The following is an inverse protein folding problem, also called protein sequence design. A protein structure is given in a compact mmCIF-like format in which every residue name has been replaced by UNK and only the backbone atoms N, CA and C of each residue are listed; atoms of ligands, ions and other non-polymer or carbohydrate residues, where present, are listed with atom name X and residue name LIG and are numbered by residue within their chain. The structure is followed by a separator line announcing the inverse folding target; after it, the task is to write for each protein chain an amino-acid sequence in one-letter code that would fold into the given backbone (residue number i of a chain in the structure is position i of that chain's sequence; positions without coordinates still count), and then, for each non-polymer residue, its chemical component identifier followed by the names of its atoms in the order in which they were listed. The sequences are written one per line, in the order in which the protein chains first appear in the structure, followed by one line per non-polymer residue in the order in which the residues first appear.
data_IF_442377623417
#
_entry.id   IF_442377623417
#
_cell.length_a   1.000
_cell.length_b   1.000
_cell.length_c   1.000
_cell.angle_alpha   90.00
_cell.angle_beta   90.00
_cell.angle_gamma   90.00
#
_symmetry.space_group_name_H-M   'P 1'
#
loop_
_entity.id
_entity.type
_entity.pdbx_description
1 polymer ?
#
# COMPACT_ATOMS: atom_id res chain seq x y z
N UNK A 1 -22.07 35.64 -14.86
CA UNK A 1 -21.99 35.27 -12.66
C UNK A 1 -21.70 34.14 -12.75
N UNK A 2 -20.28 33.37 -11.95
CA UNK A 2 -20.20 32.31 -11.83
C UNK A 2 -20.04 32.44 -10.17
N UNK A 3 -20.76 31.33 -9.92
CA UNK A 3 -20.97 30.93 -8.24
C UNK A 3 -20.03 30.03 -8.29
N UNK A 4 -18.83 30.31 -7.61
CA UNK A 4 -17.77 30.12 -6.81
C UNK A 4 -18.72 29.37 -5.84
N UNK A 5 -19.01 28.10 -5.87
CA UNK A 5 -19.15 27.06 -4.45
C UNK A 5 -17.75 26.82 -3.96
N UNK A 6 -18.00 27.65 -2.82
CA UNK A 6 -16.57 27.52 -1.64
C UNK A 6 -15.75 25.99 -1.72
N UNK A 7 -15.60 24.98 -1.63
CA UNK A 7 -15.40 23.62 -1.41
C UNK A 7 -15.06 23.78 0.22
N UNK A 8 -16.16 23.58 0.67
CA UNK A 8 -16.38 23.56 2.11
C UNK A 8 -15.38 22.51 2.48
N UNK A 9 -14.54 23.19 3.19
CA UNK A 9 -13.34 22.91 4.21
C UNK A 9 -14.14 21.76 5.18
N UNK A 10 -14.03 20.56 4.39
CA UNK A 10 -14.28 19.16 5.42
C UNK A 10 -14.17 19.80 7.16
N UNK A 11 -14.66 20.44 7.69
CA UNK A 11 -14.42 20.39 9.37
C UNK A 11 -13.70 19.38 9.94
N UNK A 12 -12.85 19.60 10.48
CA UNK A 12 -12.10 18.20 11.53
C UNK A 12 -13.53 17.93 12.27
N UNK A 13 -13.17 16.18 12.40
CA UNK A 13 -14.38 15.53 13.22
C UNK A 13 -14.03 15.44 14.48
N UNK A 14 -14.87 15.98 15.60
CA UNK A 14 -14.81 16.34 16.51
C UNK A 14 -13.39 14.86 17.62
N UNK A 15 -12.87 14.47 16.61
CA UNK A 15 -11.91 13.26 17.51
C UNK A 15 -11.09 14.41 18.13
N UNK A 16 -10.47 13.35 19.51
CA UNK A 16 -10.05 14.10 20.92
C UNK A 16 -8.41 13.70 20.36
N UNK A 17 -7.91 13.75 18.94
CA UNK A 17 -6.34 13.45 18.27
C UNK A 17 -6.38 14.58 17.82
N UNK A 18 -5.18 14.99 18.31
CA UNK A 18 -4.11 15.88 17.73
C UNK A 18 -3.06 15.52 17.49
N UNK A 19 -2.94 15.82 15.78
CA UNK A 19 -1.75 15.41 14.63
C UNK A 19 -0.70 15.68 15.39
N UNK A 20 -0.71 17.10 16.12
CA UNK A 20 0.78 17.62 16.60
C UNK A 20 1.22 16.61 17.46
N UNK A 21 0.59 16.42 18.68
CA UNK A 21 0.89 15.50 19.81
C UNK A 21 1.48 14.09 19.26
N UNK A 22 0.83 13.36 18.96
CA UNK A 22 0.40 12.16 18.11
C UNK A 22 2.00 12.17 17.49
N UNK A 23 2.25 13.29 16.25
CA UNK A 23 3.86 13.51 15.58
C UNK A 23 4.92 13.43 16.31
N UNK A 24 4.74 14.26 17.42
CA UNK A 24 5.69 14.28 18.43
C UNK A 24 6.20 13.33 18.92
N UNK A 25 5.32 12.27 19.53
CA UNK A 25 5.52 11.30 19.78
C UNK A 25 5.94 9.90 19.20
N UNK A 26 5.24 10.23 17.90
CA UNK A 26 5.95 9.34 17.08
C UNK A 26 7.67 9.83 16.83
N UNK A 27 7.92 10.63 16.54
CA UNK A 27 8.88 11.16 16.08
C UNK A 27 10.45 10.95 17.22
N UNK A 28 10.06 11.14 18.39
CA UNK A 28 10.30 11.16 19.98
C UNK A 28 10.78 9.08 19.96
N UNK A 29 9.40 8.48 20.19
CA UNK A 29 9.83 6.84 19.52
C UNK A 29 10.49 6.70 18.74
N UNK A 30 10.94 7.06 17.74
CA UNK A 30 11.79 6.81 16.47
C UNK A 30 13.27 7.28 16.55
N UNK A 31 13.02 8.05 17.33
CA UNK A 31 14.41 8.72 17.74
C UNK A 31 15.16 7.70 18.96
N UNK A 32 14.08 7.58 20.01
CA UNK A 32 14.60 6.16 20.81
C UNK A 32 15.58 4.94 20.33
N UNK A 33 14.10 4.80 20.22
CA UNK A 33 14.29 3.22 19.08
C UNK A 33 15.68 3.02 18.04
N UNK A 34 16.15 4.18 17.60
CA UNK A 34 17.10 4.27 16.23
C UNK A 34 18.45 4.31 17.50
N UNK A 35 18.59 5.22 18.39
CA UNK A 35 19.72 5.44 19.23
C UNK A 35 20.41 4.43 19.79
N UNK A 36 19.22 3.72 20.10
CA UNK A 36 19.24 1.70 20.71
C UNK A 36 20.27 1.07 19.60
N UNK A 37 19.69 1.35 18.17
CA UNK A 37 20.64 0.28 17.45
C UNK A 37 22.07 0.92 17.01
N UNK A 38 22.28 2.36 17.78
CA UNK A 38 23.92 2.60 17.21
C UNK A 38 24.81 2.57 18.27
N UNK A 39 26.14 2.03 17.97
CA UNK A 39 27.15 1.77 18.59
C UNK A 39 27.40 3.25 19.21
N UNK A 40 28.31 3.33 20.27
CA UNK A 40 28.59 4.21 21.15
C UNK A 40 29.76 4.60 19.83
N UNK A 41 29.39 6.32 19.88
CA UNK A 41 29.99 7.34 19.29
C UNK A 41 29.45 7.54 17.58
N UNK A 42 28.43 6.79 17.66
CA UNK A 42 28.17 6.25 16.29
C UNK A 42 26.70 7.47 15.86
N UNK A 43 26.93 7.74 14.27
CA UNK A 43 25.35 8.67 13.96
C UNK A 43 25.08 8.27 12.84
N UNK A 44 23.33 8.47 12.72
CA UNK A 44 22.93 7.66 11.00
C UNK A 44 22.63 8.52 10.30
N UNK A 45 22.57 8.91 9.30
CA UNK A 45 22.08 9.91 8.29
C UNK A 45 21.21 8.69 7.37
N UNK A 46 20.03 9.66 7.24
CA UNK A 46 18.68 9.46 6.30
C UNK A 46 18.65 9.82 5.38
N UNK A 47 18.46 9.49 4.25
CA UNK A 47 18.22 9.96 3.25
C UNK A 47 17.06 9.97 2.22
N UNK A 48 16.59 11.37 1.81
CA UNK A 48 15.30 10.79 0.96
C UNK A 48 15.59 10.14 -0.39
N UNK A 49 16.64 10.64 -0.57
CA UNK A 49 17.04 10.17 -2.29
C UNK A 49 17.46 11.28 -3.17
N UNK A 50 17.85 10.90 -4.18
CA UNK A 50 18.13 12.24 -4.93
C UNK A 50 17.46 11.91 -6.62
N UNK A 51 16.79 12.91 -7.22
CA UNK A 51 16.56 13.60 -8.13
C UNK A 51 16.87 12.51 -9.46
N UNK A 52 16.18 11.56 -10.17
CA UNK A 52 16.64 11.10 -11.55
C UNK A 52 15.87 11.72 -12.62
N UNK A 53 16.56 11.35 -13.42
CA UNK A 53 16.20 11.32 -15.18
C UNK A 53 16.40 10.52 -15.94
N UNK A 54 15.14 10.01 -17.15
CA UNK A 54 15.04 9.29 -18.29
C UNK A 54 16.83 9.35 -19.02
N UNK A 55 17.04 8.18 -19.05
CA UNK A 55 18.00 7.73 -19.81
C UNK A 55 18.18 8.71 -20.99
N UNK A 56 18.82 10.05 -21.42
CA UNK A 56 19.37 10.58 -21.92
C UNK A 56 18.35 11.73 -22.30
N UNK A 57 17.54 12.00 -21.15
CA UNK A 57 16.88 13.16 -21.22
C UNK A 57 17.33 14.09 -20.32
N UNK A 58 16.66 15.54 -19.99
CA UNK A 58 16.33 15.78 -18.90
C UNK A 58 15.21 16.26 -18.19
N UNK A 59 14.14 15.11 -18.87
CA UNK A 59 12.73 14.78 -17.69
C UNK A 59 13.36 14.20 -16.35
N UNK A 60 12.63 14.54 -15.18
CA UNK A 60 13.20 13.94 -14.18
C UNK A 60 11.86 12.75 -14.16
N UNK A 61 12.17 11.87 -13.66
CA UNK A 61 11.51 10.87 -12.94
C UNK A 61 10.55 11.31 -11.95
N UNK A 62 9.44 10.89 -11.50
CA UNK A 62 8.34 11.26 -10.64
C UNK A 62 9.36 10.94 -9.44
N UNK A 63 9.52 12.02 -8.63
CA UNK A 63 10.36 11.59 -7.32
C UNK A 63 9.16 10.92 -6.64
N UNK A 64 9.79 9.78 -5.52
CA UNK A 64 9.02 9.39 -4.62
C UNK A 64 10.22 9.16 -3.02
N UNK A 65 10.07 9.98 -2.10
CA UNK A 65 11.01 10.12 -1.27
C UNK A 65 10.97 8.87 -0.44
N UNK A 66 12.81 8.27 -0.21
CA UNK A 66 12.46 6.81 0.30
C UNK A 66 12.43 6.80 2.05
N UNK A 67 11.29 5.33 2.11
CA UNK A 67 10.11 4.97 3.14
C UNK A 67 10.60 5.22 5.19
N UNK A 68 12.17 5.09 4.75
CA UNK A 68 12.81 5.30 6.33
C UNK A 68 13.09 6.68 6.53
N UNK A 69 13.15 7.83 5.34
CA UNK A 69 12.96 9.14 5.96
C UNK A 69 11.66 9.61 5.82
N UNK A 70 11.14 9.12 4.82
CA UNK A 70 9.38 9.50 5.21
C UNK A 70 9.13 9.28 6.64
N UNK A 71 9.32 8.01 7.12
CA UNK A 71 8.98 7.75 8.37
C UNK A 71 9.16 8.64 9.35
N UNK A 72 10.29 9.48 9.62
CA UNK A 72 10.76 10.88 10.23
C UNK A 72 9.71 11.74 9.63
N UNK A 73 9.56 12.05 8.52
CA UNK A 73 9.48 13.76 8.31
C UNK A 73 8.46 12.99 6.81
N UNK A 74 7.19 13.69 6.85
CA UNK A 74 6.21 13.49 5.96
C UNK A 74 6.55 14.73 4.55
N UNK A 75 8.26 14.87 3.97
CA UNK A 75 8.73 15.61 2.99
C UNK A 75 8.92 14.74 1.66
N UNK A 76 7.92 14.74 1.01
CA UNK A 76 8.06 13.81 -0.39
C UNK A 76 9.03 15.02 -1.47
N UNK A 77 10.89 15.15 -1.48
CA UNK A 77 11.62 15.89 -1.47
C UNK A 77 12.90 15.29 -1.96
N UNK A 78 13.39 15.43 -3.06
CA UNK A 78 15.13 14.79 -2.96
C UNK A 78 15.98 15.16 -2.66
N UNK A 79 17.00 15.38 -1.56
CA UNK A 79 18.52 15.17 -1.31
C UNK A 79 17.94 16.08 0.05
N UNK A 80 16.75 15.10 1.04
CA UNK A 80 16.35 15.82 2.42
C UNK A 80 17.11 14.61 3.35
N UNK A 81 17.65 15.35 4.47
CA UNK A 81 18.03 14.37 5.67
C UNK A 81 17.75 14.20 6.88
N UNK A 82 17.74 13.44 7.90
CA UNK A 82 17.57 12.69 8.90
C UNK A 82 18.59 12.67 9.36
N UNK A 83 19.76 13.39 10.66
CA UNK A 83 20.83 13.02 10.86
C UNK A 83 20.40 12.23 12.86
N UNK A 84 20.76 10.89 13.31
CA UNK A 84 20.03 11.26 14.60
C UNK A 84 21.89 10.61 15.47
N UNK A 85 22.07 11.00 16.36
CA UNK A 85 22.81 11.24 17.39
C UNK A 85 22.22 10.86 18.67
N UNK A 86 23.06 9.31 19.46
CA UNK A 86 23.03 9.72 21.04
C UNK A 86 22.72 10.91 21.67
N UNK A 87 21.89 11.35 22.07
CA UNK A 87 21.82 12.59 23.40
C UNK A 87 21.66 13.65 22.62
N UNK A 88 21.59 13.43 21.41
CA UNK A 88 21.07 14.75 20.46
C UNK A 88 19.68 14.96 20.18
N UNK A 89 18.94 15.94 19.92
CA UNK A 89 17.61 16.30 18.77
C UNK A 89 17.86 15.81 17.85
N UNK A 90 17.08 15.49 17.05
CA UNK A 90 18.09 14.66 15.59
C UNK A 90 17.61 15.90 14.78
N UNK A 91 18.89 15.97 13.86
CA UNK A 91 19.00 17.15 12.74
C UNK A 91 18.23 16.57 11.27
N UNK A 92 16.90 17.76 10.89
CA UNK A 92 16.73 17.96 9.42
C UNK A 92 17.48 18.56 8.93
N UNK A 93 18.14 18.18 8.38
CA UNK A 93 19.42 18.81 7.22
C UNK A 93 18.51 19.40 6.16
N UNK A 94 17.94 20.17 5.66
CA UNK A 94 16.77 21.19 4.44
C UNK A 94 17.96 21.30 3.59
N UNK A 95 17.83 20.36 2.78
CA UNK A 95 18.87 21.46 1.37
C UNK A 95 17.74 21.99 0.74
N UNK A 96 17.68 23.22 0.37
CA UNK A 96 17.22 23.88 -0.44
C UNK A 96 17.52 24.66 -1.72
N UNK A 97 17.96 24.27 -2.57
CA UNK A 97 18.88 25.24 -3.62
C UNK A 97 18.36 26.16 -3.86
N UNK A 98 19.11 27.20 -4.89
CA UNK A 98 18.55 28.39 -5.16
C UNK A 98 18.34 28.28 -6.82
N UNK A 99 17.46 28.38 -7.25
CA UNK A 99 17.05 27.56 -8.43
C UNK A 99 15.87 28.97 -8.68
N UNK A 100 15.84 29.14 -10.13
CA UNK A 100 14.82 29.87 -10.83
C UNK A 100 14.00 28.92 -11.72
N UNK A 101 14.12 27.72 -12.20
CA UNK A 101 13.88 27.19 -13.05
C UNK A 101 12.35 26.02 -12.69
N UNK A 102 12.62 25.59 -10.87
CA UNK A 102 11.75 24.79 -10.22
C UNK A 102 11.79 25.47 -8.88
N UNK A 103 10.10 25.27 -8.58
CA UNK A 103 9.63 25.90 -7.36
C UNK A 103 10.26 24.58 -6.01
N UNK A 104 11.02 25.61 -5.50
CA UNK A 104 11.93 24.90 -4.34
C UNK A 104 11.37 25.15 -2.97
N UNK A 105 9.88 25.40 -2.88
CA UNK A 105 8.92 25.18 -1.37
C UNK A 105 8.83 23.59 -0.96
N UNK A 106 8.85 23.70 0.08
CA UNK A 106 8.89 22.17 1.00
C UNK A 106 6.76 22.25 1.31
N UNK A 107 6.29 21.33 0.66
CA UNK A 107 5.09 21.12 0.57
C UNK A 107 5.02 20.01 1.84
N UNK A 108 4.68 20.76 2.74
CA UNK A 108 4.44 20.19 4.63
C UNK A 108 3.21 20.72 5.06
N UNK A 109 2.47 19.73 5.51
CA UNK A 109 1.59 19.89 6.25
C UNK A 109 1.26 20.61 7.22
N UNK A 110 0.58 22.19 6.99
CA UNK A 110 0.75 23.12 8.23
C UNK A 110 0.53 23.39 9.72
N UNK A 111 -0.22 22.25 9.45
CA UNK A 111 0.08 21.46 11.07
C UNK A 111 1.25 20.78 11.48
N UNK A 112 1.49 20.33 10.99
CA UNK A 112 3.08 19.41 11.52
C UNK A 112 4.33 20.29 11.12
N UNK A 113 4.02 21.55 10.52
CA UNK A 113 5.66 22.84 10.57
C UNK A 113 6.11 22.83 11.83
N UNK A 114 5.21 23.69 12.56
CA UNK A 114 5.88 24.10 13.85
C UNK A 114 6.13 23.01 14.67
N UNK A 115 5.60 21.48 14.65
CA UNK A 115 6.03 20.40 14.95
C UNK A 115 7.74 20.15 14.86
N UNK A 116 7.81 20.00 13.47
CA UNK A 116 9.01 19.64 12.92
C UNK A 116 10.33 20.49 13.66
N UNK A 117 10.18 22.20 13.82
CA UNK A 117 10.67 22.98 14.84
C UNK A 117 11.07 22.58 15.78
N UNK A 118 10.09 21.91 16.35
CA UNK A 118 10.00 21.28 17.78
C UNK A 118 10.69 20.12 18.13
N UNK A 119 11.08 19.30 17.47
CA UNK A 119 11.24 18.09 17.51
C UNK A 119 12.72 18.06 16.26
N UNK A 120 12.51 18.81 15.83
CA UNK A 120 14.02 18.88 14.90
C UNK A 120 14.81 20.34 15.59
N UNK A 121 16.50 20.15 15.02
CA UNK A 121 16.92 21.14 15.29
C UNK A 121 17.33 21.09 13.36
N UNK A 122 16.52 22.04 12.98
CA UNK A 122 16.44 22.65 11.80
C UNK A 122 17.90 22.72 10.79
N UNK A 123 18.35 22.24 10.28
CA UNK A 123 20.15 22.64 9.55
C UNK A 123 19.63 23.07 8.13
N UNK A 124 19.26 24.79 7.64
CA UNK A 124 19.26 25.46 6.57
C UNK A 124 20.34 24.86 5.84
N UNK A 125 20.32 24.20 4.59
CA UNK A 125 21.25 24.28 3.80
C UNK A 125 21.15 24.76 2.11
N UNK A 126 21.98 25.02 1.38
CA UNK A 126 21.78 25.52 -0.19
C UNK A 126 22.77 24.28 -1.03
N UNK A 127 23.28 23.87 -0.94
CA UNK A 127 23.45 23.00 -1.91
C UNK A 127 23.44 21.60 -1.01
N UNK A 128 23.83 20.07 -1.84
CA UNK A 128 24.26 18.83 -1.17
C UNK A 128 25.69 18.46 -0.59
N UNK A 129 26.80 19.69 -1.19
CA UNK A 129 27.84 19.36 -0.62
C UNK A 129 28.40 19.71 0.70
N UNK A 130 27.11 20.88 1.53
CA UNK A 130 27.42 21.34 2.39
C UNK A 130 26.91 20.07 3.67
N UNK A 131 26.58 18.73 3.02
CA UNK A 131 25.80 18.30 4.25
C UNK A 131 27.11 17.26 4.89
N UNK A 132 27.98 17.19 3.97
CA UNK A 132 29.67 16.65 4.54
C UNK A 132 30.18 17.67 5.87
N UNK A 133 29.79 18.65 5.92
CA UNK A 133 30.56 19.44 6.72
C UNK A 133 29.24 19.23 8.29
N UNK A 134 28.48 18.70 8.10
CA UNK A 134 27.46 18.12 9.37
C UNK A 134 27.98 17.22 10.01
N UNK A 135 28.27 16.42 9.40
CA UNK A 135 28.60 15.17 9.86
C UNK A 135 30.20 14.61 10.02
N UNK A 136 30.05 13.46 10.83
CA UNK A 136 31.55 13.15 10.58
C UNK A 136 31.07 11.67 10.30
N UNK A 137 32.00 11.70 8.86
CA UNK A 137 31.46 11.04 7.93
C UNK A 137 32.17 8.98 8.32
N UNK A 138 33.10 9.36 8.81
CA UNK A 138 34.10 8.08 9.44
C UNK A 138 33.40 7.21 10.64
N UNK A 139 32.27 8.00 11.38
CA UNK A 139 31.69 7.30 12.70
C UNK A 139 30.36 7.83 11.90
N UNK A 140 29.50 7.86 11.21
CA UNK A 140 28.25 8.42 10.68
C UNK A 140 28.19 6.64 9.73
N UNK A 141 26.77 5.84 9.95
CA UNK A 141 26.01 5.08 8.78
C UNK A 141 25.22 5.75 8.21
N UNK A 142 25.00 5.10 6.84
CA UNK A 142 23.58 5.86 6.11
C UNK A 142 23.02 4.71 6.05
N UNK A 143 21.56 5.21 5.80
CA UNK A 143 20.04 4.43 5.43
C UNK A 143 19.72 5.28 3.98
N UNK A 144 19.75 4.68 2.75
CA UNK A 144 18.80 5.60 1.39
C UNK A 144 19.15 4.42 0.36
N UNK A 145 18.35 5.42 -0.87
CA UNK A 145 18.97 4.59 -2.26
C UNK A 145 20.08 5.05 -2.60
N UNK A 146 21.10 5.77 -2.06
CA UNK A 146 22.05 6.61 -3.19
C UNK A 146 23.21 6.44 -2.07
N UNK A 147 23.70 4.58 -1.91
CA UNK A 147 24.54 4.26 -1.17
C UNK A 147 25.89 4.61 -1.62
N UNK A 148 26.18 4.82 -3.15
CA UNK A 148 27.29 5.30 -3.63
C UNK A 148 27.99 6.60 -3.61
N UNK A 149 26.64 7.63 -3.46
CA UNK A 149 26.85 8.68 -3.00
C UNK A 149 27.42 8.55 -1.29
N UNK A 150 26.39 8.28 -0.51
CA UNK A 150 27.25 7.90 0.78
C UNK A 150 28.93 7.72 0.94
N UNK A 151 29.18 6.50 0.33
CA UNK A 151 29.98 5.81 -0.04
C UNK A 151 31.74 6.86 -0.28
N UNK A 152 31.16 7.93 -1.24
CA UNK A 152 31.75 9.31 -1.74
C UNK A 152 31.98 9.99 -0.71
N UNK A 153 31.41 10.11 0.25
CA UNK A 153 31.32 10.84 1.27
C UNK A 153 32.51 10.20 2.60
N UNK A 154 32.76 8.81 2.23
CA UNK A 154 33.69 8.23 3.50
C UNK A 154 32.77 7.63 4.49
N UNK A 155 31.39 7.62 4.51
CA UNK A 155 30.54 7.31 5.42
C UNK A 155 30.89 5.94 5.93
N UNK A 156 31.02 5.29 7.33
CA UNK A 156 31.15 4.12 7.65
C UNK A 156 30.67 3.14 7.70
N UNK A 157 29.23 2.76 7.09
CA UNK A 157 28.55 1.60 6.45
C UNK A 157 27.60 2.70 5.27
N UNK A 158 26.84 1.92 4.78
CA UNK A 158 26.20 2.14 3.88
C UNK A 158 24.71 1.10 3.76
N UNK A 159 23.31 1.12 4.30
CA UNK A 159 22.59 0.34 4.16
C UNK A 159 22.61 -1.23 5.08
N UNK A 160 23.60 -1.34 6.48
CA UNK A 160 23.90 -1.89 6.74
C UNK A 160 22.30 -3.12 7.18
N UNK A 161 22.55 -4.26 7.10
CA UNK A 161 21.35 -5.23 7.54
C UNK A 161 21.42 -5.08 8.77
N UNK A 162 22.48 -5.33 9.77
CA UNK A 162 22.06 -4.39 11.11
C UNK A 162 21.58 -3.53 11.77
N UNK A 163 21.22 -2.74 10.87
CA UNK A 163 20.31 -1.55 11.01
C UNK A 163 19.38 -1.09 10.64
N UNK A 164 19.14 -1.64 9.19
CA UNK A 164 17.95 -2.38 7.83
C UNK A 164 17.29 -3.12 8.41
N UNK A 165 17.15 -3.99 9.09
CA UNK A 165 16.41 -4.98 9.45
C UNK A 165 15.30 -4.87 10.62
N UNK A 166 16.55 -4.22 12.02
CA UNK A 166 15.54 -3.91 12.90
C UNK A 166 14.33 -3.12 12.78
N UNK A 167 14.74 -1.78 11.62
CA UNK A 167 14.01 -0.80 11.63
C UNK A 167 12.50 -1.20 9.96
N UNK A 168 12.93 -2.49 9.76
CA UNK A 168 12.14 -2.83 8.99
C UNK A 168 11.16 -3.22 9.61
N UNK A 169 11.23 -4.05 10.76
CA UNK A 169 10.52 -5.43 11.23
C UNK A 169 9.98 -4.30 12.29
N UNK A 170 9.84 -3.30 12.56
CA UNK A 170 9.27 -2.41 13.40
C UNK A 170 8.50 -1.10 12.94
N UNK A 171 8.45 -1.37 11.35
CA UNK A 171 7.56 -0.90 11.03
C UNK A 171 5.99 -1.02 10.83
N UNK A 172 6.03 -2.57 10.76
CA UNK A 172 5.09 -3.25 10.78
C UNK A 172 3.95 -2.89 11.69
N UNK A 173 4.15 -2.00 12.73
CA UNK A 173 3.58 -1.57 14.24
C UNK A 173 3.66 -0.44 14.48
N UNK A 174 2.29 -0.03 13.78
CA UNK A 174 2.59 1.63 13.78
C UNK A 174 1.79 2.29 14.54
N UNK A 175 2.49 3.43 14.86
CA UNK A 175 1.89 4.57 15.75
C UNK A 175 0.41 5.18 15.11
N UNK A 176 0.11 5.86 16.54
CA UNK A 176 -0.97 6.63 16.18
C UNK A 176 -1.39 7.80 15.29
N UNK A 177 -0.35 8.29 15.18
CA UNK A 177 0.16 8.81 13.89
C UNK A 177 0.16 8.56 12.85
N UNK A 178 0.99 7.60 12.52
CA UNK A 178 0.36 6.56 11.32
C UNK A 178 -0.89 6.09 11.24
N UNK A 179 -1.44 5.47 11.70
CA UNK A 179 -2.66 5.18 12.06
C UNK A 179 -3.55 6.14 11.71
N UNK A 180 -3.37 7.11 11.68
CA UNK A 180 -4.33 8.73 11.40
C UNK A 180 -4.30 8.83 10.13
N UNK A 181 -3.13 9.10 9.54
CA UNK A 181 -2.37 9.08 8.38
C UNK A 181 -3.37 8.01 7.18
N UNK A 182 -3.48 6.60 7.80
CA UNK A 182 -3.49 5.80 7.14
C UNK A 182 -5.38 5.39 6.90
N UNK A 183 -6.20 5.87 8.04
CA UNK A 183 -7.25 6.92 8.13
C UNK A 183 -7.92 7.42 7.12
N UNK A 184 -7.12 8.54 7.13
CA UNK A 184 -7.60 9.75 6.15
C UNK A 184 -7.31 9.25 5.16
N UNK A 185 -6.19 8.21 4.39
CA UNK A 185 -5.98 8.18 2.85
C UNK A 185 -7.10 6.97 2.96
N UNK A 186 -7.83 6.40 3.84
CA UNK A 186 -8.46 5.51 3.27
C UNK A 186 -10.00 6.16 3.05
N UNK A 187 -10.02 7.23 4.15
CA UNK A 187 -11.78 7.99 3.75
C UNK A 187 -11.34 8.64 2.55
N UNK A 188 -10.28 9.13 2.16
CA UNK A 188 -10.10 9.79 0.88
C UNK A 188 -10.38 8.71 -0.46
N UNK A 189 -9.88 7.87 -0.43
CA UNK A 189 -9.68 6.54 -1.64
C UNK A 189 -11.46 6.20 -1.61
N UNK A 190 -12.40 6.28 -0.53
CA UNK A 190 -13.54 5.80 -0.46
C UNK A 190 -13.78 6.83 -1.26
N UNK A 191 -14.00 8.11 -1.49
CA UNK A 191 -14.59 9.29 -2.16
C UNK A 191 -14.46 8.69 -3.49
N UNK A 192 -13.19 8.60 -3.81
CA UNK A 192 -12.77 8.02 -5.16
C UNK A 192 -13.20 6.94 -5.60
N UNK A 193 -13.56 6.07 -4.65
CA UNK A 193 -14.56 4.56 -5.29
C UNK A 193 -15.48 4.82 -5.00
N UNK A 194 -16.20 5.56 -4.66
CA UNK A 194 -17.78 6.22 -4.61
C UNK A 194 -17.85 6.69 -6.19
N UNK A 195 -17.27 7.42 -6.41
CA UNK A 195 -17.26 8.06 -7.60
C UNK A 195 -17.06 7.83 -8.99
N UNK A 196 -15.84 6.66 -8.98
CA UNK A 196 -15.78 5.42 -10.05
C UNK A 196 -16.91 4.79 -10.34
N UNK A 197 -17.36 4.44 -9.17
CA UNK A 197 -18.38 3.71 -9.12
C UNK A 197 -20.06 4.66 -9.70
N UNK A 198 -19.79 5.51 -9.82
CA UNK A 198 -21.34 6.41 -10.80
C UNK A 198 -20.59 6.32 -11.91
N UNK A 199 -19.60 6.83 -12.44
CA UNK A 199 -18.83 7.15 -13.13
C UNK A 199 -18.64 5.92 -14.67
N UNK A 200 -18.73 4.31 -13.88
CA UNK A 200 -19.16 3.34 -14.63
C UNK A 200 -20.82 2.68 -14.68
N UNK A 201 -21.32 3.47 -13.49
CA UNK A 201 -22.84 2.83 -14.14
C UNK A 201 -23.19 3.87 -15.08
N UNK A 202 -22.89 5.10 -15.22
CA UNK A 202 -22.95 5.86 -15.83
C UNK A 202 -22.76 5.71 -17.42
N UNK A 203 -22.03 4.87 -17.79
CA UNK A 203 -21.45 4.46 -19.07
C UNK A 203 -20.10 4.85 -19.02
N UNK A 204 -19.04 4.97 -18.44
CA UNK A 204 -17.89 5.34 -18.48
C UNK A 204 -16.92 4.11 -19.05
N UNK A 205 -16.06 4.70 -19.73
CA UNK A 205 -14.69 4.76 -20.24
C UNK A 205 -13.55 4.12 -19.12
N UNK A 206 -12.52 2.92 -18.77
CA UNK A 206 -11.98 2.95 -18.04
C UNK A 206 -10.85 4.01 -17.18
N UNK A 207 -10.98 4.55 -18.11
CA UNK A 207 -10.26 6.37 -18.31
C UNK A 207 -10.93 7.17 -17.49
N UNK A 208 -12.31 7.40 -18.09
CA UNK A 208 -13.01 8.44 -17.57
C UNK A 208 -13.33 7.97 -16.21
N UNK A 209 -13.82 6.54 -15.72
CA UNK A 209 -13.69 6.18 -14.40
C UNK A 209 -12.70 6.24 -13.31
N UNK A 210 -11.05 6.11 -13.99
CA UNK A 210 -9.87 6.43 -12.99
C UNK A 210 -10.19 8.17 -13.13
N UNK A 211 -10.53 9.02 -14.22
CA UNK A 211 -10.35 10.29 -13.68
C UNK A 211 -11.19 10.65 -12.75
N UNK A 212 -12.54 10.13 -12.59
CA UNK A 212 -13.40 10.42 -11.43
C UNK A 212 -13.07 9.85 -10.05
N UNK A 213 -12.23 8.96 -10.17
CA UNK A 213 -11.04 8.74 -8.86
C UNK A 213 -10.50 9.70 -8.48
N UNK A 214 -9.39 10.22 -9.26
CA UNK A 214 -8.65 10.99 -9.38
C UNK A 214 -9.21 12.45 -8.71
N UNK A 215 -10.06 13.21 -9.19
CA UNK A 215 -11.02 13.72 -9.27
C UNK A 215 -11.14 14.15 -7.76
N UNK A 216 -12.16 13.12 -7.19
CA UNK A 216 -12.86 12.97 -5.80
C UNK A 216 -11.76 12.62 -5.11
N UNK A 217 -10.72 12.03 -5.27
CA UNK A 217 -9.84 12.24 -4.30
C UNK A 217 -8.70 13.86 -4.15
N UNK A 218 -8.95 14.82 -5.15
CA UNK A 218 -8.33 15.79 -5.40
C UNK A 218 -6.88 15.27 -5.30
N UNK A 219 -6.64 14.44 -6.01
CA UNK A 219 -4.94 13.43 -6.33
C UNK A 219 -4.69 13.97 -8.11
N UNK A 220 -2.82 14.10 -8.58
CA UNK A 220 -2.63 14.37 -9.38
C UNK A 220 -2.44 12.59 -9.84
N UNK A 221 -2.54 11.94 -10.62
CA UNK A 221 -1.53 10.44 -10.98
C UNK A 221 -0.43 10.16 -10.17
N UNK A 222 0.30 10.84 -10.38
CA UNK A 222 1.90 10.38 -9.64
C UNK A 222 1.78 10.44 -7.84
N UNK A 223 0.38 11.42 -7.59
CA UNK A 223 0.85 11.46 -6.14
C UNK A 223 -0.47 10.07 -5.20
N UNK A 224 -0.62 9.25 -6.38
CA UNK A 224 -1.22 7.82 -5.94
C UNK A 224 -0.44 7.00 -5.17
N UNK A 225 -0.45 6.09 -4.45
CA UNK A 225 0.23 5.03 -3.67
C UNK A 225 0.95 4.29 -4.10
N UNK A 226 0.41 3.63 -5.81
CA UNK A 226 0.38 3.37 -6.73
C UNK A 226 -0.44 3.26 -8.05
N UNK A 227 -0.16 3.13 -9.04
CA UNK A 227 -0.86 3.18 -10.25
C UNK A 227 -2.16 2.48 -10.26
N UNK A 228 -3.01 3.15 -10.39
CA UNK A 228 -4.37 2.73 -10.36
C UNK A 228 -4.55 1.83 -10.86
N UNK A 229 -5.33 0.40 -11.35
CA UNK A 229 -5.62 -0.24 -11.73
C UNK A 229 -7.22 0.27 -11.82
N UNK A 230 -8.14 -0.04 -13.04
CA UNK A 230 -9.42 0.02 -13.61
C UNK A 230 -9.55 -0.63 -14.94
N UNK A 231 -10.21 -1.79 -14.38
CA UNK A 231 -10.39 -2.96 -15.60
C UNK A 231 -11.97 -3.11 -15.37
N UNK A 232 -12.49 -2.88 -16.88
CA UNK A 232 -13.90 -3.52 -16.93
C UNK A 232 -14.36 -5.14 -17.75
N UNK A 233 -15.40 -5.84 -17.22
CA UNK A 233 -14.69 -7.20 -17.88
C UNK A 233 -13.75 -7.76 -18.00
N UNK A 234 -13.05 -8.77 -19.10
CA UNK A 234 -12.48 -9.20 -18.65
C UNK A 234 -10.82 -8.66 -18.68
N UNK A 235 -10.63 -7.66 -18.27
CA UNK A 235 -9.84 -6.44 -18.10
C UNK A 235 -9.10 -6.59 -16.47
N UNK A 236 -10.71 -6.88 -16.20
CA UNK A 236 -10.90 -7.25 -14.51
C UNK A 236 -9.91 -8.10 -14.14
N UNK A 237 -9.74 -9.66 -14.88
CA UNK A 237 -9.24 -10.76 -14.91
C UNK A 237 -7.55 -10.66 -15.03
N UNK A 238 -7.21 -9.23 -15.10
CA UNK A 238 -5.41 -8.71 -15.51
C UNK A 238 -5.02 -8.05 -14.39
N UNK A 239 -4.78 -8.88 -13.37
CA UNK A 239 -4.09 -8.80 -12.10
C UNK A 239 -3.35 -7.29 -11.70
N UNK A 240 -2.54 -6.56 -12.94
CA UNK A 240 -1.93 -5.50 -12.64
C UNK A 240 -2.35 -4.25 -14.06
N UNK A 241 -3.75 -4.86 -14.29
CA UNK A 241 -3.84 -3.78 -15.61
C UNK A 241 -3.82 -2.59 -15.79
N UNK A 242 -2.90 -1.73 -16.50
CA UNK A 242 -2.65 -0.45 -16.59
C UNK A 242 -2.96 0.24 -17.38
N UNK A 243 -3.62 -0.45 -18.73
CA UNK A 243 -4.22 0.37 -20.17
C UNK A 243 -5.27 1.82 -19.65
N UNK A 244 -6.13 1.70 -18.94
CA UNK A 244 -7.19 2.50 -19.09
C UNK A 244 -7.51 3.03 -20.51
N UNK A 245 -8.70 1.91 -20.90
CA UNK A 245 -8.90 2.36 -22.37
C UNK A 245 -9.93 3.24 -22.33
N UNK A 246 -10.03 4.46 -23.44
CA UNK A 246 -10.16 5.50 -23.84
C UNK A 246 -12.09 5.10 -24.28
N UNK A 247 -11.73 3.87 -25.25
CA UNK A 247 -13.30 3.35 -25.34
C UNK A 247 -14.43 3.25 -24.46
N UNK A 248 -15.34 3.66 -24.69
CA UNK A 248 -16.48 3.15 -24.23
C UNK A 248 -16.64 2.16 -24.12
N UNK A 249 -17.41 0.72 -23.30
CA UNK A 249 -18.07 -0.32 -23.40
C UNK A 249 -19.25 -0.29 -23.49
N UNK A 250 -20.30 -0.21 -24.54
CA UNK A 250 -21.40 -0.67 -24.73
C UNK A 250 -21.91 -2.10 -23.34
N UNK A 251 -22.87 -2.12 -22.79
CA UNK A 251 -23.50 -3.22 -21.72
C UNK A 251 -22.27 -3.93 -21.04
N UNK A 252 -21.44 -3.16 -20.85
CA UNK A 252 -19.91 -3.52 -19.63
C UNK A 252 -20.68 -4.25 -18.22
N UNK A 253 -20.78 -5.10 -18.15
CA UNK A 253 -21.07 -6.28 -16.94
C UNK A 253 -20.34 -6.09 -16.16
N UNK A 254 -18.81 -5.49 -15.45
CA UNK A 254 -18.60 -5.59 -14.16
C UNK A 254 -16.98 -4.38 -14.45
N UNK A 255 -17.34 -3.39 -13.05
CA UNK A 255 -15.98 -2.71 -12.65
C UNK A 255 -14.73 -3.33 -11.77
N UNK A 256 -13.66 -4.08 -11.75
CA UNK A 256 -12.65 -3.93 -10.93
C UNK A 256 -11.92 -2.73 -10.68
N UNK A 257 -11.61 -1.99 -9.81
CA UNK A 257 -11.18 -1.04 -9.42
C UNK A 257 -10.33 -1.29 -8.41
N UNK A 258 -8.98 -0.95 -8.39
CA UNK A 258 -8.01 -0.94 -7.59
C UNK A 258 -7.21 -0.15 -7.39
N UNK A 259 -7.69 0.40 -6.51
CA UNK A 259 -7.09 2.55 -6.25
C UNK A 259 -6.96 2.79 -4.79
N UNK A 260 -5.92 3.37 -4.50
CA UNK A 260 -5.71 3.96 -3.15
C UNK A 260 -5.29 5.93 -3.33
N UNK A 261 -5.17 6.50 -2.14
CA UNK A 261 -5.19 7.85 -2.06
C UNK A 261 -3.62 7.66 -0.62
N UNK A 262 -2.80 8.56 -0.65
CA UNK A 262 -1.73 9.00 0.09
C UNK A 262 -1.69 10.66 0.59
N UNK A 263 -1.52 10.55 2.16
CA UNK A 263 -1.30 11.34 3.02
C UNK A 263 0.43 11.16 4.23
N UNK A 264 0.26 12.37 3.52
CA UNK A 264 2.00 12.53 4.76
C UNK A 264 2.69 11.05 4.18
N UNK A 265 2.61 10.71 2.98
CA UNK A 265 3.69 9.79 2.82
C UNK A 265 2.95 7.92 2.98
N UNK A 266 2.09 7.77 4.12
CA UNK A 266 1.05 6.70 4.27
C UNK A 266 -0.11 6.34 2.84
N UNK A 267 0.06 5.17 2.13
CA UNK A 267 -1.03 4.99 1.44
C UNK A 267 -1.94 3.90 2.19
N UNK A 268 -3.34 4.53 1.30
CA UNK A 268 -4.16 2.95 1.56
C UNK A 268 -4.48 2.33 0.11
N UNK A 269 -4.65 1.21 0.46
CA UNK A 269 -5.07 0.17 -0.67
C UNK A 269 -6.50 -0.55 -0.76
N UNK A 270 -7.24 -0.35 -1.59
CA UNK A 270 -8.40 -0.66 -1.66
C UNK A 270 -8.99 -1.06 -2.68
N UNK A 271 -9.93 -2.22 -3.13
CA UNK A 271 -10.27 -3.32 -4.21
C UNK A 271 -11.41 -3.15 -3.97
N UNK A 272 -12.29 -2.64 -5.28
CA UNK A 272 -13.85 -2.68 -4.95
C UNK A 272 -14.26 -3.10 -6.45
N UNK A 273 -15.23 -4.55 -6.63
CA UNK A 273 -15.92 -4.43 -8.01
C UNK A 273 -17.19 -4.39 -7.91
N UNK A 274 -17.72 -4.04 -8.88
CA UNK A 274 -18.99 -3.42 -8.95
C UNK A 274 -19.93 -4.01 -10.19
N UNK A 275 -20.77 -4.01 -9.75
CA UNK A 275 -21.98 -5.60 -11.69
C UNK A 275 -22.69 -4.00 -11.42
N UNK A 276 -22.62 -4.03 -13.25
CA UNK A 276 -23.70 -3.25 -13.56
C UNK A 276 -25.55 -4.13 -13.71
N UNK A 277 -26.40 -3.74 -14.23
CA UNK A 277 -27.64 -4.34 -14.12
C UNK A 277 -27.37 -5.82 -15.97
N UNK A 278 -26.10 -5.67 -16.95
CA UNK A 278 -25.81 -6.27 -17.93
C UNK A 278 -25.28 -7.67 -16.80
N UNK A 279 -24.50 -7.62 -16.12
CA UNK A 279 -23.82 -8.61 -15.03
C UNK A 279 -24.70 -9.92 -15.11
N UNK A 280 -23.64 -11.03 -15.52
CA UNK A 280 -24.08 -12.21 -15.34
C UNK A 280 -25.06 -12.46 -13.72
N UNK A 281 -25.85 -13.23 -13.77
CA UNK A 281 -26.26 -13.00 -12.33
C UNK A 281 -25.58 -14.34 -10.95
N UNK A 282 -24.96 -14.63 -11.68
CA UNK A 282 -23.58 -15.84 -10.83
C UNK A 282 -22.90 -15.05 -10.42
N UNK A 283 -22.27 -13.70 -11.28
CA UNK A 283 -21.09 -13.10 -10.88
C UNK A 283 -21.49 -12.04 -9.72
N UNK A 284 -22.51 -11.43 -10.31
CA UNK A 284 -23.66 -10.75 -8.96
C UNK A 284 -23.59 -11.36 -7.73
N UNK A 285 -24.14 -12.60 -7.68
CA UNK A 285 -24.11 -13.59 -6.48
C UNK A 285 -22.58 -13.66 -6.12
N UNK A 286 -21.23 -14.10 -6.80
CA UNK A 286 -19.79 -13.89 -6.34
C UNK A 286 -19.52 -13.19 -5.53
N UNK A 287 -19.84 -11.73 -6.13
CA UNK A 287 -19.23 -10.27 -5.43
C UNK A 287 -20.07 -10.35 -4.26
N UNK A 288 -21.39 -10.38 -3.91
CA UNK A 288 -21.54 -10.62 -2.68
C UNK A 288 -21.33 -11.84 -1.59
N UNK A 289 -21.07 -12.75 -2.14
CA UNK A 289 -20.57 -13.56 -1.62
C UNK A 289 -18.87 -13.36 -1.30
N UNK A 290 -18.40 -13.06 -2.28
CA UNK A 290 -16.58 -12.24 -1.82
C UNK A 290 -16.86 -11.21 -0.66
N UNK A 291 -17.83 -10.43 -0.94
CA UNK A 291 -17.62 -9.42 0.35
C UNK A 291 -18.09 -10.13 1.15
N UNK A 292 -18.47 -10.87 1.71
CA UNK A 292 -19.16 -11.60 3.07
C UNK A 292 -17.55 -12.28 3.26
N UNK A 293 -17.17 -13.35 2.71
CA UNK A 293 -16.37 -13.62 2.77
C UNK A 293 -14.65 -12.98 3.18
N UNK A 294 -14.58 -12.09 2.61
CA UNK A 294 -13.64 -10.78 3.16
C UNK A 294 -13.88 -10.13 4.64
N UNK A 295 -14.70 -10.04 4.80
CA UNK A 295 -15.74 -9.49 6.48
C UNK A 295 -15.54 -10.30 7.00
N UNK A 296 -15.73 -11.56 7.17
CA UNK A 296 -15.73 -13.18 7.80
C UNK A 296 -14.12 -13.04 8.08
N UNK A 297 -13.50 -13.02 7.23
CA UNK A 297 -11.67 -12.75 7.32
C UNK A 297 -11.41 -12.16 7.89
N UNK A 298 -11.89 -10.57 7.83
CA UNK A 298 -11.49 -9.57 8.52
C UNK A 298 -12.21 -9.56 9.96
N UNK A 299 -13.34 -10.46 10.43
CA UNK A 299 -13.53 -10.51 11.61
C UNK A 299 -12.89 -11.16 12.51
N UNK A 300 -11.92 -12.44 11.67
CA UNK A 300 -11.11 -13.17 12.62
C UNK A 300 -9.95 -12.65 13.06
N UNK A 301 -9.32 -11.57 12.90
CA UNK A 301 -8.01 -11.04 13.11
C UNK A 301 -7.55 -10.81 13.93
N UNK A 302 -6.94 -11.55 14.79
CA UNK A 302 -6.45 -11.34 16.31
C UNK A 302 -4.85 -11.09 16.70
N UNK A 303 -4.78 -10.73 17.65
CA UNK A 303 -2.66 -10.91 18.03
C UNK A 303 -2.83 -12.48 18.19
N UNK A 304 -1.14 -12.47 17.61
CA UNK A 304 -0.69 -13.98 17.65
C UNK A 304 -1.39 -15.09 16.53
N UNK A 305 -2.28 -14.84 15.66
CA UNK A 305 -2.08 -15.22 14.68
C UNK A 305 -1.09 -15.56 13.96
N UNK A 306 -1.20 -16.20 13.21
CA UNK A 306 0.04 -16.56 11.58
C UNK A 306 -0.79 -15.59 10.43
N UNK A 307 -0.14 -14.72 9.93
CA UNK A 307 -0.83 -14.18 8.58
C UNK A 307 -1.37 -15.52 7.46
N UNK A 308 -0.54 -16.36 7.14
CA UNK A 308 -0.64 -17.64 6.13
C UNK A 308 -2.04 -17.99 6.68
N UNK A 309 -2.14 -18.05 7.65
CA UNK A 309 -3.46 -18.77 8.66
C UNK A 309 -5.10 -17.98 7.71
N UNK A 310 -5.29 -16.85 6.94
CA UNK A 310 -5.59 -15.52 7.00
C UNK A 310 -5.79 -16.19 5.36
N UNK A 311 -4.81 -16.28 4.78
CA UNK A 311 -5.06 -17.09 3.32
C UNK A 311 -5.55 -18.43 3.56
N UNK A 312 -5.33 -19.29 4.25
CA UNK A 312 -5.59 -20.80 4.00
C UNK A 312 -7.45 -20.51 4.13
N UNK A 313 -7.64 -19.47 5.06
CA UNK A 313 -9.25 -18.93 5.19
C UNK A 313 -9.68 -18.43 3.81
N UNK A 314 -9.23 -17.65 3.18
CA UNK A 314 -9.61 -17.55 1.78
C UNK A 314 -9.51 -17.77 1.09
N UNK A 315 -8.65 -19.11 0.94
CA UNK A 315 -8.58 -19.97 -0.58
C UNK A 315 -9.73 -21.62 0.04
N UNK A 316 -10.16 -21.43 1.13
CA UNK A 316 -11.17 -22.74 1.60
C UNK A 316 -12.66 -21.81 1.01
N UNK A 317 -12.59 -20.68 1.78
CA UNK A 317 -13.70 -19.36 1.01
C UNK A 317 -14.17 -19.49 -0.84
N UNK A 318 -13.22 -19.17 -1.12
CA UNK A 318 -13.22 -19.25 -2.52
C UNK A 318 -13.22 -20.89 -3.07
N UNK A 319 -12.92 -21.84 -2.07
CA UNK A 319 -13.56 -23.07 -2.28
C UNK A 319 -15.49 -23.73 -2.33
N UNK A 320 -15.12 -22.88 -1.29
CA UNK A 320 -17.16 -22.63 -0.95
C UNK A 320 -17.58 -21.94 -1.87
N UNK A 321 -17.29 -20.89 -2.57
CA UNK A 321 -17.87 -19.83 -3.36
C UNK A 321 -18.41 -20.83 -4.91
N UNK A 322 -17.36 -21.72 -5.48
CA UNK A 322 -16.94 -22.46 -6.14
C UNK A 322 -17.63 -23.39 -6.29
N UNK A 323 -18.49 -23.94 -5.40
CA UNK A 323 -19.55 -25.39 -4.82
C UNK A 323 -21.00 -24.71 -4.56
N UNK A 324 -21.42 -23.47 -3.93
CA UNK A 324 -22.26 -23.11 -3.85
C UNK A 324 -22.99 -22.63 -5.09
N UNK A 325 -22.31 -21.78 -5.61
CA UNK A 325 -22.73 -21.37 -7.20
C UNK A 325 -22.41 -22.22 -8.04
N UNK A 326 -22.54 -23.46 -8.20
CA UNK A 326 -22.07 -24.68 -8.97
C UNK A 326 -21.47 -24.40 -9.88
N UNK A 327 -20.14 -23.76 -10.19
CA UNK A 327 -18.57 -23.47 -10.78
C UNK A 327 -18.26 -24.61 -10.60
N UNK A 328 -18.24 -25.30 -9.37
CA UNK A 328 -17.52 -26.52 -9.10
C UNK A 328 -18.24 -27.56 -8.51
N UNK A 329 -17.79 -28.85 -8.28
CA UNK A 329 -19.06 -29.87 -7.57
C UNK A 329 -18.35 -30.72 -6.37
N UNK A 330 -18.63 -31.38 -5.87
CA UNK A 330 -17.57 -32.14 -5.06
C UNK A 330 -17.45 -31.27 -3.83
N UNK A 331 -16.71 -31.37 -2.31
CA UNK A 331 -16.22 -30.72 -1.42
C UNK A 331 -15.24 -29.78 -1.60
N UNK A 332 -15.38 -28.76 -1.14
CA UNK A 332 -14.67 -28.01 -1.01
C UNK A 332 -13.23 -27.71 -1.01
N UNK A 333 -13.35 -28.89 0.66
CA UNK A 333 -11.82 -28.90 0.85
C UNK A 333 -11.20 -29.95 -0.39
N UNK A 334 -11.45 -30.71 -1.31
CA UNK A 334 -10.72 -31.42 -2.03
C UNK A 334 -10.34 -30.25 -3.21
N UNK A 335 -11.43 -29.93 -3.40
CA UNK A 335 -10.74 -28.13 -4.25
C UNK A 335 -9.21 -27.46 -3.96
N UNK A 336 -9.26 -27.43 -2.55
CA UNK A 336 -8.21 -27.40 -2.14
C UNK A 336 -7.00 -27.93 -2.02
N UNK A 337 -7.18 -29.20 -1.68
CA UNK A 337 -6.18 -30.19 -1.74
C UNK A 337 -5.64 -30.30 -3.08
N UNK A 338 -6.35 -30.10 -3.76
CA UNK A 338 -5.99 -30.61 -5.37
C UNK A 338 -5.50 -29.49 -6.19
N UNK A 339 -5.37 -28.25 -5.21
CA UNK A 339 -5.52 -26.86 -5.91
C UNK A 339 -5.74 -26.18 -6.85
N UNK A 340 -7.30 -26.41 -6.70
CA UNK A 340 -8.22 -26.24 -7.95
C UNK A 340 -8.60 -24.84 -7.80
N UNK A 341 -9.13 -24.57 -6.15
CA UNK A 341 -9.32 -23.27 -5.90
C UNK A 341 -7.99 -22.10 -5.76
N UNK A 342 -6.94 -22.56 -5.60
CA UNK A 342 -5.55 -21.86 -6.37
C UNK A 342 -5.60 -21.24 -7.37
N UNK A 343 -6.17 -21.72 -8.63
CA UNK A 343 -6.17 -21.89 -9.74
C UNK A 343 -7.47 -20.18 -10.36
N UNK A 344 -8.23 -20.14 -8.90
CA UNK A 344 -8.99 -19.31 -9.34
C UNK A 344 -8.81 -17.93 -8.79
N UNK A 345 -7.79 -18.02 -7.32
CA UNK A 345 -7.05 -17.00 -6.57
C UNK A 345 -5.54 -17.11 -6.15
N UNK A 346 -5.44 -16.42 -7.76
CA UNK A 346 -3.38 -16.85 -7.92
C UNK A 346 -2.90 -15.90 -6.73
N UNK A 347 -3.18 -15.19 -6.46
CA UNK A 347 -2.40 -14.33 -5.47
C UNK A 347 -2.75 -14.61 -3.95
N UNK A 348 -1.88 -13.55 -3.19
CA UNK A 348 -2.18 -13.59 -1.78
C UNK A 348 -2.82 -12.73 -1.27
N UNK A 349 -3.31 -13.06 -0.49
CA UNK A 349 -4.77 -12.60 0.87
C UNK A 349 -4.37 -11.47 1.02
N UNK A 350 -2.83 -10.81 0.94
CA UNK A 350 -2.59 -9.32 1.36
C UNK A 350 -1.29 -9.16 1.69
N UNK A 351 -1.06 -8.41 2.05
CA UNK A 351 0.48 -7.33 2.23
C UNK A 351 0.25 -6.42 3.73
N UNK A 352 2.05 -6.70 4.42
CA UNK A 352 1.60 -5.22 4.63
C UNK A 352 1.36 -3.85 4.15
N UNK A 353 1.17 -3.18 5.15
CA UNK A 353 0.35 -1.89 4.34
C UNK A 353 1.20 -0.62 5.60
N UNK A 354 1.51 0.52 4.87
CA UNK A 354 1.80 1.81 5.67
C UNK A 354 2.72 2.93 4.46
N UNK A 355 3.74 3.26 5.09
CA UNK A 355 4.54 4.10 3.70
C UNK A 355 4.52 3.57 2.32
N UNK A 356 4.92 2.24 1.98
CA UNK A 356 4.82 1.55 0.98
C UNK A 356 3.77 1.03 1.06
N UNK A 357 3.67 1.00 -0.30
CA UNK A 357 2.10 -0.17 -0.23
C UNK A 357 1.97 -1.64 0.29
N UNK A 358 3.41 -2.47 -0.64
CA UNK A 358 4.06 -3.33 -0.20
C UNK A 358 5.37 -2.87 1.40
N UNK A 359 4.49 -2.85 2.18
CA UNK A 359 5.53 -1.95 3.25
C UNK A 359 6.49 -3.38 3.92
N UNK A 360 7.75 -2.96 4.30
CA UNK A 360 8.87 -3.80 4.72
C UNK A 360 8.25 -4.82 5.78
N UNK A 361 9.15 -5.90 6.01
CA UNK A 361 9.46 -6.95 7.28
C UNK A 361 8.50 -8.09 6.66
N UNK A 362 7.77 -7.78 5.65
CA UNK A 362 6.07 -9.35 5.52
C UNK A 362 7.02 -10.40 5.43
N UNK A 363 8.05 -10.88 5.46
CA UNK A 363 8.31 -12.24 5.80
C UNK A 363 9.14 -12.19 6.77
N UNK A 364 10.02 -11.05 7.41
CA UNK A 364 10.80 -11.45 8.45
C UNK A 364 10.51 -11.62 9.73
N UNK A 365 11.66 -12.75 10.19
CA UNK A 365 11.55 -13.89 11.33
C UNK A 365 11.66 -12.81 12.70
N UNK A 366 12.47 -12.29 12.32
CA UNK A 366 12.39 -11.41 14.00
C UNK A 366 13.31 -9.70 13.87
N UNK A 367 13.30 -9.18 14.54
CA UNK A 367 14.07 -7.83 14.35
C UNK A 367 15.69 -7.90 14.14
N UNK A 368 16.46 -8.89 14.29
CA UNK A 368 17.54 -9.07 13.99
C UNK A 368 17.47 -9.86 12.53
N UNK A 369 16.94 -9.62 11.33
CA UNK A 369 16.44 -10.16 10.53
C UNK A 369 15.98 -11.84 9.96
N UNK A 370 16.31 -12.43 9.36
CA UNK A 370 15.60 -13.76 8.74
C UNK A 370 14.73 -13.55 7.94
N UNK A 371 14.48 -14.56 7.42
CA UNK A 371 13.50 -14.71 6.61
C UNK A 371 12.38 -15.66 6.77
N UNK A 372 11.12 -16.05 6.99
CA UNK A 372 10.07 -16.62 6.50
C UNK A 372 9.57 -17.15 5.41
N UNK A 373 9.78 -18.27 4.89
CA UNK A 373 9.37 -18.36 3.41
C UNK A 373 7.28 -18.67 3.26
N UNK A 374 7.27 -18.19 2.27
CA UNK A 374 5.77 -18.71 2.50
C UNK A 374 5.29 -20.08 2.04
N UNK A 375 4.32 -20.71 2.19
CA UNK A 375 4.29 -21.83 2.01
C UNK A 375 4.10 -22.24 0.88
N UNK A 376 4.59 -23.46 0.77
CA UNK A 376 4.74 -23.91 -0.67
C UNK A 376 3.83 -23.47 -1.72
N UNK A 377 2.22 -24.17 -1.59
CA UNK A 377 1.34 -24.07 -2.31
C UNK A 377 0.82 -22.65 -2.70
N UNK A 378 1.61 -21.23 -1.46
CA UNK A 378 0.93 -20.52 -1.67
C UNK A 378 2.59 -19.04 -1.94
N UNK A 379 3.11 -19.38 -2.93
CA UNK A 379 4.33 -18.67 -3.29
C UNK A 379 4.25 -17.33 -2.98
N UNK A 380 3.11 -16.50 -3.77
CA UNK A 380 2.72 -15.12 -4.20
C UNK A 380 2.92 -14.48 -2.55
N UNK A 381 2.41 -15.38 -1.46
CA UNK A 381 2.21 -14.56 -0.11
C UNK A 381 3.05 -13.59 0.10
N UNK A 382 2.56 -12.53 0.53
CA UNK A 382 3.57 -10.85 0.69
C UNK A 382 3.90 -10.94 2.01
N UNK A 383 2.96 -11.87 2.94
CA UNK A 383 3.00 -11.43 4.79
C UNK A 383 3.49 -13.26 5.51
N UNK A 384 4.02 -13.47 5.98
CA UNK A 384 4.42 -14.61 6.91
C UNK A 384 4.55 -14.10 7.96
N UNK A 385 3.97 -12.55 8.64
CA UNK A 385 4.34 -12.63 10.43
C UNK A 385 3.22 -13.45 11.09
N UNK A 386 3.90 -13.28 12.42
CA UNK A 386 2.59 -13.37 13.03
C UNK A 386 2.19 -11.82 13.84
N UNK A 387 0.63 -12.14 13.80
CA UNK A 387 0.32 -10.40 14.03
C UNK A 387 0.32 -10.04 15.41
N UNK A 388 0.75 -8.71 15.33
CA UNK A 388 0.58 -7.90 16.33
C UNK A 388 -0.05 -6.71 16.55
N UNK A 389 -0.82 -6.42 17.69
CA UNK A 389 -1.13 -5.23 18.17
C UNK A 389 -0.88 -3.81 17.45
N UNK A 390 -1.39 -3.44 16.40
CA UNK A 390 -1.11 -1.82 15.70
C UNK A 390 -0.81 -2.57 13.95
N UNK A 391 -0.18 -3.68 14.06
CA UNK A 391 0.04 -3.91 12.84
C UNK A 391 -0.79 -3.73 11.92
N UNK A 392 -0.93 -3.18 11.02
CA UNK A 392 -1.93 -2.65 9.68
C UNK A 392 -1.22 -3.20 8.18
N UNK A 393 -2.59 -4.38 7.75
CA UNK A 393 -2.27 -5.28 6.07
C UNK A 393 -3.38 -4.92 5.29
N UNK A 394 -3.25 -5.91 4.49
CA UNK A 394 -4.95 -5.37 3.21
C UNK A 394 -5.46 -7.09 3.47
N UNK A 395 -6.42 -6.79 3.54
CA UNK A 395 -7.10 -8.18 3.47
C UNK A 395 -7.67 -8.18 1.50
N UNK A 396 -7.53 -9.13 0.76
CA UNK A 396 -8.25 -9.06 -0.64
C UNK A 396 -7.91 -10.17 -1.33
N UNK A 397 -9.29 -11.08 -1.01
CA UNK A 397 -9.93 -11.78 -1.02
C UNK A 397 -10.02 -11.98 -2.94
N UNK A 398 -9.61 -12.54 -3.57
CA UNK A 398 -10.51 -12.65 -5.44
C UNK A 398 -10.71 -13.83 -5.75
N UNK A 399 -11.38 -13.64 -7.33
CA UNK A 399 -11.94 -14.81 -7.91
C UNK A 399 -11.90 -14.73 -9.23
N UNK A 400 -11.00 -15.06 -9.65
CA UNK A 400 -10.65 -14.80 -11.21
C UNK A 400 -11.30 -15.89 -12.01
N UNK A 401 -11.44 -15.71 -13.65
CA UNK A 401 -11.68 -16.46 -14.34
C UNK A 401 -10.63 -15.78 -15.49
N UNK A 402 -9.35 -16.53 -14.83
CA UNK A 402 -7.88 -16.50 -16.03
C UNK A 402 -7.48 -17.64 -17.13
N UNK A 403 -8.15 -17.52 -18.50
CA UNK A 403 -7.78 -18.29 -19.36
C UNK A 403 -6.83 -19.47 -19.19
N UNK A 404 -6.03 -18.55 -18.98
CA UNK A 404 -3.99 -19.27 -19.15
C UNK A 404 -4.23 -20.32 -17.56
N UNK A 405 -4.57 -20.08 -16.67
CA UNK A 405 -4.53 -20.69 -15.37
C UNK A 405 -5.52 -21.83 -15.36
N UNK A 406 -6.71 -21.72 -16.11
CA UNK A 406 -7.96 -22.68 -15.95
C UNK A 406 -8.14 -23.78 -17.32
N UNK A 407 -7.15 -23.44 -18.68
CA UNK A 407 -7.51 -24.23 -19.53
C UNK A 407 -6.45 -25.51 -19.17
N UNK A 408 -5.33 -26.00 -18.60
CA UNK A 408 -4.56 -26.72 -17.85
C UNK A 408 -5.38 -27.74 -17.03
N UNK A 409 -6.65 -27.15 -16.52
CA UNK A 409 -7.42 -28.13 -15.59
C UNK A 409 -8.65 -28.29 -16.47
N UNK A 410 -8.81 -28.00 -17.44
CA UNK A 410 -9.53 -28.76 -18.42
C UNK A 410 -9.27 -30.21 -19.55
N UNK A 411 -7.72 -29.78 -18.91
CA UNK A 411 -6.88 -31.27 -19.87
C UNK A 411 -6.65 -32.05 -18.72
N UNK A 412 -7.12 -32.02 -17.59
CA UNK A 412 -6.60 -32.78 -16.17
C UNK A 412 -8.03 -33.60 -15.75
N UNK A 413 -7.34 -34.46 -14.72
CA UNK A 413 -8.59 -34.89 -13.96
C UNK A 413 -9.32 -34.23 -13.10
N UNK A 414 -9.06 -32.71 -12.95
CA UNK A 414 -9.62 -32.16 -12.17
C UNK A 414 -11.00 -31.21 -13.19
N UNK A 415 -11.13 -32.00 -14.85
CA UNK A 415 -11.72 -31.30 -15.94
C UNK A 415 -13.32 -31.87 -14.92
N UNK A 416 -13.58 -33.04 -14.52
CA UNK A 416 -15.05 -33.59 -14.03
C UNK A 416 -15.45 -32.61 -13.18
N UNK A 417 -14.73 -32.39 -11.80
CA UNK A 417 -14.79 -31.32 -11.00
C UNK A 417 -15.70 -30.48 -11.50
N UNK A 418 -14.98 -29.44 -12.42
CA UNK A 418 -15.52 -28.29 -13.17
C UNK A 418 -16.97 -28.37 -14.04
N UNK A 419 -17.84 -27.24 -13.65
CA UNK A 419 -18.67 -27.06 -14.90
C UNK A 419 -18.26 -25.74 -16.41
N UNK A 420 -18.13 -26.43 -16.64
CA UNK A 420 -16.77 -25.80 -17.89
C UNK A 420 -18.11 -24.71 -18.61
N UNK A 421 -19.22 -25.11 -18.77
CA UNK A 421 -20.44 -24.16 -19.68
C UNK A 421 -20.33 -23.22 -19.02
N UNK A 422 -20.77 -23.22 -17.47
CA UNK A 422 -20.42 -21.62 -16.50
C UNK A 422 -19.27 -20.97 -16.42
N UNK A 423 -18.10 -21.94 -16.69
CA UNK A 423 -16.93 -20.80 -16.45
C UNK A 423 -16.85 -20.56 -17.87
N UNK A 424 -16.93 -20.64 -18.86
CA UNK A 424 -17.15 -19.73 -20.25
C UNK A 424 -17.97 -18.84 -20.35
N UNK A 425 -19.41 -19.41 -20.03
CA UNK A 425 -20.29 -17.85 -19.93
C UNK A 425 -20.21 -16.71 -19.13
N UNK A 426 -18.91 -16.63 -17.74
CA UNK A 426 -18.53 -16.08 -16.48
C UNK A 426 -17.16 -15.58 -17.16
N UNK A 427 -15.70 -15.89 -18.19
CA UNK A 427 -15.11 -15.69 -18.52
C UNK A 427 -15.31 -14.39 -19.07
N UNK A 428 -15.98 -13.78 -19.67
CA UNK A 428 -16.11 -12.34 -19.84
C UNK A 428 -16.18 -11.53 -19.13
N UNK A 429 -16.39 -11.69 -17.68
CA UNK A 429 -16.99 -10.74 -16.41
C UNK A 429 -15.30 -10.64 -16.07
N UNK A 430 -14.40 -11.34 -16.18
CA UNK A 430 -13.05 -10.96 -15.44
C UNK A 430 -12.92 -12.13 -14.47
N UNK A 431 -12.89 -11.40 -13.36
CA UNK A 431 -12.30 -11.37 -12.03
C UNK A 431 -13.33 -10.56 -10.39
N UNK A 432 -12.81 -10.83 -9.89
CA UNK A 432 -13.44 -10.13 -8.60
C UNK A 432 -11.98 -9.76 -7.47
N UNK A 433 -12.31 -8.88 -6.99
CA UNK A 433 -11.13 -8.65 -5.55
C UNK A 433 -11.82 -7.58 -4.69
N UNK A 434 -12.04 -7.91 -3.54
CA UNK A 434 -12.88 -7.04 -2.48
C UNK A 434 -11.49 -6.90 -1.00
N UNK A 435 -10.74 -5.42 -1.35
CA UNK A 435 -10.25 -5.42 -0.16
C UNK A 435 -9.83 -4.36 0.46
N UNK A 436 -9.65 -4.34 1.80
CA UNK A 436 -9.82 -3.21 3.08
C UNK A 436 -8.24 -3.33 3.55
N UNK A 437 -8.47 -2.31 4.31
CA UNK A 437 -7.03 -2.16 5.32
C UNK A 437 -7.37 -2.14 6.66
N UNK A 438 -6.99 -3.09 7.15
CA UNK A 438 -7.34 -3.78 8.79
C UNK A 438 -5.95 -3.26 9.80
N UNK A 439 -6.25 -2.68 10.75
CA UNK A 439 -5.37 -3.03 11.71
C UNK A 439 -5.91 -3.64 13.00
N UNK A 440 -4.72 -4.53 13.33
CA UNK A 440 -5.26 -5.36 14.51
C UNK A 440 -5.01 -4.86 15.73
N UNK A 441 -6.33 -5.09 16.33
CA UNK A 441 -6.36 -4.29 17.61
C UNK A 441 -6.81 -5.74 18.82
N UNK A 442 -6.63 -5.64 20.44
CA UNK A 442 -6.42 -6.44 21.22
C UNK A 442 -8.09 -7.27 21.29
N UNK A 443 -9.51 -6.41 21.00
CA UNK A 443 -10.30 -7.02 20.52
C UNK A 443 -11.06 -7.16 19.19
N UNK A 444 -11.94 -6.29 18.37
CA UNK A 444 -12.41 -6.48 17.47
C UNK A 444 -11.15 -6.12 16.26
N UNK A 445 -11.04 -6.28 15.04
CA UNK A 445 -10.10 -5.49 14.40
C UNK A 445 -10.68 -4.15 13.67
N UNK A 446 -10.14 -3.22 13.54
CA UNK A 446 -10.63 -1.90 12.92
C UNK A 446 -10.66 -1.95 11.60
N UNK A 447 -11.25 -1.95 10.54
CA UNK A 447 -11.38 -1.85 9.31
C UNK A 447 -11.03 -0.10 8.82
N UNK A 448 -10.25 0.14 8.43
CA UNK A 448 -9.63 2.01 7.88
C UNK A 448 -10.32 1.83 6.59
N UNK A 449 -11.19 1.27 6.05
CA UNK A 449 -11.76 1.50 4.44
C UNK A 449 -12.96 1.02 4.47
N UNK A 450 -13.95 0.92 5.60
CA UNK A 450 -15.11 0.93 5.44
C UNK A 450 -15.98 2.02 6.45
#
# INVERSE_FOLDING_TARGET
VFHTKEFARMTPDNSPFDSRISYAEHVRALNTRTVALLKEGRSLLLHSGSEQHYFGDDRGINFQAYGHFLHWLPVNRPDQFVLVRAGEKPRYLQVVPQDFWYDQSLQIDPQLEGVIEDEFDVVRLTSLSEVSAQLDASTCDYIGPDAAWAQSLGVHSANAPTLVAPLDFARAVKSEYELEQLRVAGRQALAGHAAAAESFLAGGSEFEIHNAFLQACGLLEYQTPYTNIVGLDMNAAVLHYQHKSRAKKDGAQLLLIDAGSRVNGYGSDITRTTASQHCHPVMASLIAGMTKLELEIVASVKPGMAYPSLHDHAIAGVAELLVEHGIARGDASDLVERGIAHKFMPHGVGHLLGIQVHDVGGHQASASGGRIEPPAHSPALRCTRTLEENMVFTIEPGLYFIPMLLDPLRASDAAASLNWTLIDALIPSGGIRIEDNIRVTPTTPENLTR
#
